data_IF_032947676245
#
_entry.id   IF_032947676245
#
_cell.length_a   1.000
_cell.length_b   1.000
_cell.length_c   1.000
_cell.angle_alpha   90.00
_cell.angle_beta   90.00
_cell.angle_gamma   90.00
#
_symmetry.space_group_name_H-M   'P 1'
#
loop_
_entity.id
_entity.type
_entity.pdbx_description
1 polymer ?
#
# COMPACT_ATOMS: atom_id res chain seq x y z
N UNK A 1 -3.01 5.85 -17.09
CA UNK A 1 -3.66 4.64 -16.91
C UNK A 1 -4.14 4.38 -15.24
N UNK A 2 -5.00 3.70 -15.36
CA UNK A 2 -5.70 3.24 -14.13
C UNK A 2 -5.18 1.83 -13.95
N UNK A 3 -4.64 1.70 -12.85
CA UNK A 3 -4.32 0.08 -12.36
C UNK A 3 -4.69 -0.38 -11.40
N UNK A 4 -5.49 -1.46 -10.87
CA UNK A 4 -6.09 -1.74 -9.66
C UNK A 4 -4.64 -2.42 -9.00
N UNK A 5 -4.46 -2.06 -7.57
CA UNK A 5 -3.58 -3.00 -6.57
C UNK A 5 -3.38 -4.31 -6.38
N UNK A 6 -2.42 -4.94 -7.38
CA UNK A 6 -2.31 -6.21 -7.02
C UNK A 6 -1.99 -6.71 -6.05
N UNK A 7 -2.41 -8.06 -6.18
CA UNK A 7 -2.62 -8.94 -4.38
C UNK A 7 -3.68 -8.21 -3.37
N UNK A 8 -4.62 -7.21 -3.43
CA UNK A 8 -5.35 -6.62 -2.79
C UNK A 8 -6.01 -7.57 -1.86
N UNK A 9 -5.99 -8.68 -1.99
CA UNK A 9 -6.59 -9.80 -1.47
C UNK A 9 -5.79 -10.41 -0.11
N UNK A 10 -4.59 -10.52 -0.46
CA UNK A 10 -3.49 -10.68 0.40
C UNK A 10 -2.80 -9.94 1.25
N UNK A 11 -2.93 -8.40 0.80
CA UNK A 11 -3.11 -6.98 1.83
C UNK A 11 -4.63 -6.80 2.63
N UNK A 12 -5.51 -7.29 2.35
CA UNK A 12 -6.60 -7.35 3.32
C UNK A 12 -6.80 -8.63 4.04
N UNK A 13 -6.03 -9.52 3.99
CA UNK A 13 -5.78 -10.70 4.82
C UNK A 13 -4.47 -10.51 5.88
N UNK A 14 -3.79 -9.89 5.61
CA UNK A 14 -2.44 -9.64 6.24
C UNK A 14 -3.14 -8.85 7.88
N UNK A 15 -2.82 -9.42 9.14
CA UNK A 15 -3.42 -8.86 10.25
C UNK A 15 -2.85 -7.67 10.81
N UNK A 16 -1.71 -7.26 10.17
CA UNK A 16 -1.15 -6.07 10.58
C UNK A 16 -1.69 -4.84 9.59
N UNK A 17 -2.78 -5.04 8.64
CA UNK A 17 -3.26 -4.24 7.77
C UNK A 17 -4.56 -3.84 8.85
N UNK A 18 -4.79 -2.30 8.79
CA UNK A 18 -5.93 -1.78 9.80
C UNK A 18 -6.87 -0.87 9.16
N UNK A 19 -6.38 -0.89 7.47
CA UNK A 19 -7.63 -0.16 6.56
C UNK A 19 -7.66 1.51 6.87
N UNK A 20 -8.71 1.88 6.45
CA UNK A 20 -8.92 3.23 6.86
C UNK A 20 -8.45 3.81 8.25
N UNK A 21 -7.83 4.60 8.53
CA UNK A 21 -7.26 4.71 9.68
C UNK A 21 -6.24 6.24 9.46
N UNK A 22 -6.21 7.17 10.39
CA UNK A 22 -5.78 8.61 10.39
C UNK A 22 -4.04 8.52 11.04
N UNK A 23 -3.36 9.22 10.98
CA UNK A 23 -1.92 9.34 11.58
C UNK A 23 -1.94 8.87 13.04
N UNK A 24 -3.02 9.63 13.77
CA UNK A 24 -3.38 10.11 15.08
C UNK A 24 -3.36 8.65 15.85
N UNK A 25 -4.65 8.29 15.52
CA UNK A 25 -4.63 6.86 15.55
C UNK A 25 -3.84 5.73 15.65
N UNK A 26 -2.92 6.42 14.74
CA UNK A 26 -1.87 4.64 14.26
C UNK A 26 -0.86 5.40 15.44
N UNK A 27 -0.42 6.42 16.11
CA UNK A 27 0.42 7.27 16.89
C UNK A 27 0.04 6.44 18.48
N UNK A 28 -1.34 6.78 18.82
CA UNK A 28 -2.09 6.01 19.96
C UNK A 28 -1.57 4.74 20.27
N UNK A 29 -2.27 3.97 19.29
CA UNK A 29 -1.35 2.73 18.91
C UNK A 29 0.11 2.23 19.00
N UNK A 30 0.74 2.71 18.74
CA UNK A 30 2.06 2.44 18.37
C UNK A 30 2.96 3.19 19.90
N UNK A 31 2.43 3.97 20.83
CA UNK A 31 2.87 4.18 21.65
C UNK A 31 2.93 3.82 22.94
N UNK A 32 4.76 3.87 23.32
CA UNK A 32 5.39 2.88 24.31
C UNK A 32 5.51 0.93 23.91
N UNK A 33 4.96 1.25 22.47
CA UNK A 33 5.23 0.11 21.69
C UNK A 33 6.98 -0.46 21.51
N UNK A 34 7.61 -1.19 21.59
CA UNK A 34 8.84 -1.40 21.33
C UNK A 34 9.18 -1.11 19.60
N UNK A 35 10.18 -0.84 19.54
CA UNK A 35 11.31 -0.52 18.56
C UNK A 35 10.80 -1.48 17.37
N UNK A 36 10.99 -0.96 16.32
CA UNK A 36 10.14 -2.04 14.82
C UNK A 36 8.96 -2.83 14.98
N UNK A 37 7.89 -1.71 16.16
CA UNK A 37 6.42 -2.10 15.66
C UNK A 37 6.25 -1.46 14.90
N UNK A 38 5.41 -2.46 13.79
CA UNK A 38 4.87 -1.23 12.62
C UNK A 38 3.01 -1.70 12.48
N UNK A 39 2.52 -1.20 11.72
CA UNK A 39 1.42 -1.15 11.28
C UNK A 39 0.61 -0.42 9.60
N UNK A 40 0.28 -1.17 9.00
CA UNK A 40 -0.19 -0.49 7.46
C UNK A 40 -1.37 -0.22 7.43
N UNK A 41 -1.54 0.76 7.10
CA UNK A 41 -2.93 1.74 6.77
C UNK A 41 -3.39 2.22 5.70
N UNK A 42 -4.45 2.95 5.43
CA UNK A 42 -4.25 3.74 4.25
C UNK A 42 -3.90 4.91 4.66
N UNK A 43 -3.48 5.35 3.48
CA UNK A 43 -3.03 6.88 3.83
C UNK A 43 -3.78 8.22 3.75
N UNK A 44 -3.58 8.72 4.46
CA UNK A 44 -5.11 10.36 4.64
C UNK A 44 -4.87 11.30 3.41
N UNK A 45 -3.84 10.77 2.74
CA UNK A 45 -3.53 11.93 1.10
C UNK A 45 -3.64 10.93 0.00
N UNK A 46 -4.78 11.79 -1.02
CA UNK A 46 -4.84 11.25 -2.24
C UNK A 46 -4.17 10.53 -2.75
N UNK A 47 -3.24 11.37 -2.89
CA UNK A 47 -1.78 10.93 -3.74
C UNK A 47 -1.17 9.18 -3.62
N UNK A 48 -1.59 8.63 -1.91
CA UNK A 48 -0.96 7.61 -2.17
C UNK A 48 -2.33 6.70 -1.22
N UNK A 49 -1.83 5.20 -1.85
CA UNK A 49 -3.28 4.33 -1.30
C UNK A 49 -2.88 4.00 0.13
N UNK A 50 -1.73 3.60 0.61
CA UNK A 50 -1.00 3.37 1.59
C UNK A 50 0.14 4.19 2.38
N UNK A 51 -0.25 3.88 3.88
CA UNK A 51 1.07 3.69 4.53
C UNK A 51 1.46 3.23 5.29
N UNK A 52 2.93 3.23 5.80
CA UNK A 52 2.86 2.52 7.12
C UNK A 52 3.48 3.46 8.36
N UNK A 53 3.17 3.32 9.56
CA UNK A 53 3.28 3.72 10.76
C UNK A 53 4.09 2.45 11.43
N UNK A 54 5.08 3.60 12.04
CA UNK A 54 5.87 2.40 13.20
C UNK A 54 6.68 3.00 13.46
N UNK A 55 7.17 2.52 14.34
CA UNK A 55 7.93 2.76 16.07
C UNK A 55 9.58 2.52 15.54
N UNK A 56 10.11 3.93 15.72
CA UNK A 56 11.52 4.07 15.69
C UNK A 56 11.90 5.37 16.45
N UNK A 57 13.20 5.26 17.08
CA UNK A 57 13.93 5.65 18.21
C UNK A 57 13.12 6.87 19.57
N UNK A 58 12.27 5.71 19.41
CA UNK A 58 11.42 6.06 20.39
C UNK A 58 10.47 7.16 20.03
N UNK A 59 9.81 7.22 18.85
CA UNK A 59 9.42 8.13 18.09
C UNK A 59 8.53 7.00 17.41
N UNK A 60 7.17 7.73 16.92
CA UNK A 60 6.26 7.13 15.46
C UNK A 60 6.40 7.74 14.55
N UNK A 61 6.63 7.15 13.53
CA UNK A 61 7.10 7.91 12.26
C UNK A 61 5.74 6.97 11.32
N UNK A 62 6.06 7.77 10.20
CA UNK A 62 4.96 7.46 9.16
C UNK A 62 5.98 7.52 7.60
N UNK A 63 5.96 6.34 6.83
CA UNK A 63 6.46 6.50 5.45
C UNK A 63 5.07 5.97 4.27
N UNK A 64 4.91 6.58 3.35
CA UNK A 64 3.80 6.44 2.49
C UNK A 64 4.38 5.72 1.43
N UNK A 65 3.64 4.78 1.17
CA UNK A 65 4.41 4.28 -0.40
C UNK A 65 4.14 4.48 -1.69
N UNK A 66 5.10 5.17 -2.26
CA UNK A 66 4.38 5.16 -3.21
C UNK A 66 4.64 4.36 -4.63
N UNK A 67 4.02 4.90 -5.69
CA UNK A 67 4.38 3.63 -7.26
C UNK A 67 4.46 4.58 -8.37
N UNK A 68 6.01 3.57 -8.79
CA UNK A 68 6.34 3.89 -10.14
C UNK A 68 6.42 2.75 -10.84
N UNK A 69 6.08 2.84 -12.39
CA UNK A 69 6.75 1.78 -13.24
C UNK A 69 6.02 0.63 -13.08
N UNK A 70 4.80 0.27 -12.18
CA UNK A 70 4.42 -1.44 -11.52
C UNK A 70 5.23 -1.36 -10.29
N UNK A 71 5.92 -0.88 -9.79
CA UNK A 71 6.73 -0.91 -8.80
C UNK A 71 6.17 0.13 -7.36
N UNK A 72 6.22 -0.56 -6.42
CA UNK A 72 5.63 0.43 -4.72
C UNK A 72 7.51 0.15 -4.12
N UNK A 73 7.88 1.78 -3.54
CA UNK A 73 8.86 1.79 -2.12
C UNK A 73 8.51 2.80 -1.54
N UNK A 74 9.28 3.39 -0.73
CA UNK A 74 8.86 4.44 0.04
C UNK A 74 9.60 5.41 -0.58
N UNK A 75 10.52 5.70 -1.66
CA UNK A 75 10.70 6.84 -2.25
C UNK A 75 10.43 6.18 -3.75
N UNK A 76 9.98 6.48 -4.79
CA UNK A 76 9.83 6.14 -6.12
C UNK A 76 10.74 7.08 -7.35
N UNK A 77 11.65 8.40 -6.54
CA UNK A 77 12.57 8.99 -7.42
C UNK A 77 13.57 8.56 -7.31
N UNK A 78 14.18 8.28 -6.07
CA UNK A 78 15.61 7.10 -5.65
C UNK A 78 15.91 6.20 -6.26
N UNK A 79 16.45 5.69 -7.34
CA UNK A 79 16.71 4.40 -7.80
C UNK A 79 17.21 3.31 -7.36
N UNK A 80 18.28 3.69 -5.93
CA UNK A 80 18.86 2.88 -5.01
C UNK A 80 17.73 2.47 -3.78
N UNK A 81 16.68 2.83 -3.59
CA UNK A 81 15.99 2.54 -2.54
C UNK A 81 14.84 1.20 -3.46
N UNK A 82 15.00 0.29 -2.35
CA UNK A 82 14.17 -0.77 -2.66
C UNK A 82 12.77 -0.84 -3.17
N UNK A 83 12.56 -1.13 -4.24
CA UNK A 83 11.69 -1.46 -5.10
C UNK A 83 10.89 -2.58 -5.73
N UNK A 84 9.30 -3.19 -5.76
CA UNK A 84 9.03 -4.35 -5.93
C UNK A 84 7.64 -4.07 -6.69
N UNK A 85 7.06 -5.48 -7.25
CA UNK A 85 5.67 -5.21 -7.46
C UNK A 85 4.31 -5.15 -6.71
N UNK A 86 4.61 -5.72 -5.26
CA UNK A 86 3.74 -5.82 -4.49
C UNK A 86 3.92 -5.14 -3.22
N UNK A 87 2.75 -4.56 -2.18
CA UNK A 87 3.00 -3.71 -1.10
C UNK A 87 3.37 -4.64 -0.21
N UNK A 88 2.81 -6.12 -0.09
CA UNK A 88 3.58 -7.40 0.80
C UNK A 88 5.02 -7.39 0.58
N UNK A 89 6.03 -8.08 -0.43
CA UNK A 89 6.93 -7.64 -0.54
C UNK A 89 8.08 -6.06 -0.41
N UNK A 90 7.30 -5.12 -0.06
CA UNK A 90 8.12 -3.99 0.24
C UNK A 90 8.25 -4.20 2.24
N UNK A 91 6.95 -4.50 2.58
CA UNK A 91 6.48 -4.53 3.91
C UNK A 91 7.62 -5.83 4.23
N UNK A 92 7.96 -7.15 3.82
CA UNK A 92 8.62 -8.28 3.67
C UNK A 92 10.18 -7.92 3.75
N UNK A 93 10.73 -7.02 2.56
CA UNK A 93 12.51 -6.45 2.90
C UNK A 93 12.56 -5.65 3.97
N UNK A 94 11.69 -4.68 4.62
CA UNK A 94 11.97 -4.02 5.61
C UNK A 94 11.82 -4.92 7.02
N UNK A 95 11.39 -5.99 6.79
CA UNK A 95 11.69 -6.85 7.87
C UNK A 95 13.05 -6.94 8.78
N UNK A 96 14.05 -7.29 7.70
CA UNK A 96 15.33 -7.44 8.28
C UNK A 96 16.08 -6.44 9.19
N UNK A 97 16.30 -5.99 10.17
CA UNK A 97 16.76 -4.81 10.94
C UNK A 97 18.35 -4.75 9.92
N UNK A 98 18.46 -5.90 9.96
CA UNK A 98 20.00 -5.78 9.49
C UNK A 98 20.14 -5.27 7.60
N UNK A 99 19.17 -5.46 6.78
CA UNK A 99 18.56 -4.77 5.98
C UNK A 99 18.52 -3.07 5.84
N UNK A 100 18.34 -2.56 7.12
CA UNK A 100 17.79 -1.41 7.06
C UNK A 100 18.69 -0.38 7.74
N UNK A 101 19.27 0.60 6.36
CA UNK A 101 19.64 2.06 7.05
C UNK A 101 19.15 2.57 8.28
N UNK A 102 19.71 3.50 8.68
CA UNK A 102 19.05 4.37 9.92
C UNK A 102 18.14 5.13 9.90
N UNK A 103 17.40 5.31 8.64
CA UNK A 103 16.73 6.52 7.53
C UNK A 103 15.52 5.46 7.35
N UNK A 104 15.64 4.19 6.67
CA UNK A 104 14.46 3.63 6.65
C UNK A 104 13.60 2.98 7.22
N UNK A 105 12.42 2.78 6.69
CA UNK A 105 11.15 1.92 7.42
C UNK A 105 11.94 0.56 8.30
N UNK A 106 11.76 0.40 9.63
CA UNK A 106 12.27 -0.85 10.62
C UNK A 106 10.74 -1.24 10.97
N UNK A 107 10.17 -2.79 9.56
CA UNK A 107 8.72 -3.49 10.09
C UNK A 107 9.29 -4.68 10.73
N UNK A 108 9.62 -4.86 11.69
CA UNK A 108 10.17 -6.26 12.28
C UNK A 108 8.85 -6.53 13.07
N UNK A 109 7.91 -6.08 14.02
CA UNK A 109 6.78 -6.73 14.68
C UNK A 109 5.03 -5.79 14.12
N UNK A 110 4.76 -6.90 13.56
CA UNK A 110 3.57 -6.56 12.65
C UNK A 110 2.32 -6.44 14.15
N UNK A 111 1.91 -4.96 14.24
CA UNK A 111 0.81 -4.68 15.40
C UNK A 111 -0.11 -5.26 14.85
N UNK A 112 -1.18 -6.23 15.15
CA UNK A 112 -2.22 -6.72 14.46
C UNK A 112 -3.61 -6.12 14.98
N UNK A 113 -4.27 -6.10 13.69
CA UNK A 113 -6.12 -5.24 14.10
C UNK A 113 -6.37 -6.61 15.02
N UNK A 114 -7.65 -5.76 15.90
CA UNK A 114 -8.28 -6.44 17.09
C UNK A 114 -9.75 -6.58 16.62
N UNK A 115 -10.19 -6.53 15.21
CA UNK A 115 -11.44 -6.61 14.87
C UNK A 115 -11.31 -7.22 13.26
N UNK A 116 -12.12 -8.07 12.54
CA UNK A 116 -12.54 -8.17 11.14
C UNK A 116 -12.66 -6.91 10.41
N UNK A 117 -12.80 -7.53 9.24
CA UNK A 117 -13.52 -6.37 8.08
C UNK A 117 -14.68 -6.90 7.34
N UNK A 118 -15.57 -5.62 7.32
CA UNK A 118 -16.77 -6.53 6.56
C UNK A 118 -16.56 -6.97 5.61
N UNK A 119 -17.30 -8.19 5.23
CA UNK A 119 -17.90 -9.13 3.88
C UNK A 119 -17.16 -8.57 2.78
N UNK A 120 -18.05 -6.50 2.63
CA UNK A 120 -18.14 -6.52 1.61
C UNK A 120 -16.72 -5.95 1.14
N UNK A 121 -15.81 -5.83 2.21
CA UNK A 121 -14.41 -5.13 1.59
C UNK A 121 -13.57 -6.28 1.37
N UNK A 122 -13.45 -7.84 1.92
CA UNK A 122 -13.06 -9.10 1.39
C UNK A 122 -14.03 -8.86 0.46
N UNK A 123 -15.27 -9.46 -0.29
CA UNK A 123 -15.83 -9.17 -1.85
C UNK A 123 -14.61 -8.60 -2.39
N UNK A 124 -14.79 -6.90 -2.04
CA UNK A 124 -13.94 -6.10 -3.21
C UNK A 124 -12.60 -6.74 -3.49
N UNK A 125 -12.16 -7.05 -2.50
CA UNK A 125 -10.70 -7.26 -2.40
C UNK A 125 -10.29 -8.46 -3.36
N UNK A 126 -11.26 -10.09 -3.51
CA UNK A 126 -11.66 -11.34 -4.24
C UNK A 126 -12.02 -10.25 -5.27
N UNK A 127 -12.88 -9.59 -5.74
CA UNK A 127 -12.85 -9.36 -7.23
C UNK A 127 -12.12 -8.69 -7.57
N UNK A 128 -11.24 -7.54 -6.90
CA UNK A 128 -10.07 -6.79 -8.00
C UNK A 128 -8.91 -7.42 -7.89
N UNK A 129 -8.82 -8.77 -7.52
CA UNK A 129 -7.45 -9.33 -7.78
C UNK A 129 -7.61 -10.44 -9.00
N UNK A 130 -9.69 -10.28 -9.55
CA UNK A 130 -9.30 -11.34 -11.17
C UNK A 130 -9.81 -10.52 -11.96
N UNK A 131 -9.76 -9.14 -11.63
CA UNK A 131 -10.22 -8.28 -13.04
C UNK A 131 -9.73 -7.30 -12.93
N UNK A 132 -9.27 -6.29 -14.22
CA UNK A 132 -8.69 -5.20 -15.05
C UNK A 132 -9.31 -3.92 -14.42
N UNK A 133 -8.92 -2.62 -13.78
CA UNK A 133 -9.30 -1.57 -13.53
C UNK A 133 -10.20 -0.95 -14.62
N UNK A 134 -10.10 -1.04 -15.73
CA UNK A 134 -10.86 -0.94 -16.92
C UNK A 134 -12.46 -2.20 -17.64
N UNK A 135 -12.31 -3.31 -16.63
CA UNK A 135 -13.30 -4.28 -16.80
C UNK A 135 -14.48 -3.76 -15.93
N UNK A 136 -14.32 -2.99 -14.44
CA UNK A 136 -15.14 -2.50 -13.49
C UNK A 136 -16.18 -2.11 -14.14
N UNK A 137 -16.21 -1.32 -15.27
CA UNK A 137 -17.41 -0.42 -15.94
C UNK A 137 -18.29 -1.29 -16.48
N UNK A 138 -17.89 -2.44 -16.96
CA UNK A 138 -18.65 -3.47 -17.71
C UNK A 138 -19.65 -4.34 -16.63
N UNK A 139 -19.26 -4.63 -15.29
CA UNK A 139 -19.92 -5.54 -14.59
C UNK A 139 -21.79 -5.26 -14.28
N UNK A 140 -22.30 -5.79 -13.85
CA UNK A 140 -23.39 -6.24 -13.87
C UNK A 140 -23.82 -5.40 -12.43
N UNK A 141 -23.71 -4.21 -12.04
CA UNK A 141 -23.25 -3.96 -10.62
C UNK A 141 -24.50 -2.61 -10.67
N UNK A 142 -25.02 -2.08 -9.56
CA UNK A 142 -24.93 -0.08 -9.53
C UNK A 142 -24.18 -0.21 -9.60
N UNK A 143 -24.15 1.36 -10.01
CA UNK A 143 -23.12 2.80 -10.36
C UNK A 143 -22.10 2.83 -8.39
N UNK A 144 -22.72 2.76 -7.87
CA UNK A 144 -22.43 2.95 -6.11
C UNK A 144 -21.01 1.82 -5.87
N UNK A 145 -21.67 0.65 -6.34
CA UNK A 145 -20.62 -0.75 -6.21
C UNK A 145 -19.25 -0.37 -7.07
N UNK A 146 -19.89 -0.08 -8.25
CA UNK A 146 -18.44 0.12 -9.10
C UNK A 146 -17.43 1.15 -8.84
N UNK A 147 -18.01 2.24 -8.42
CA UNK A 147 -17.28 2.98 -7.54
C UNK A 147 -16.16 2.69 -6.30
N UNK A 148 -17.29 1.76 -5.66
CA UNK A 148 -16.67 0.99 -4.54
C UNK A 148 -15.32 0.39 -5.05
N UNK A 149 -15.44 -0.52 -6.26
CA UNK A 149 -14.56 -1.40 -6.58
C UNK A 149 -13.22 -0.69 -7.38
N UNK A 150 -13.40 0.86 -7.93
CA UNK A 150 -12.47 1.29 -8.36
C UNK A 150 -11.48 1.80 -7.48
N UNK A 151 -11.69 2.12 -5.55
CA UNK A 151 -10.94 3.00 -4.49
C UNK A 151 -9.48 2.24 -4.57
N UNK A 152 -9.39 0.93 -4.88
CA UNK A 152 -7.62 1.06 -4.23
C UNK A 152 -7.48 0.25 -6.08
N UNK A 153 -6.77 1.67 -6.77
CA UNK A 153 -6.15 1.80 -7.98
C UNK A 153 -4.97 3.10 -7.63
N UNK A 154 -3.77 2.70 -8.61
CA UNK A 154 -2.64 3.75 -8.97
C UNK A 154 -2.78 4.28 -10.60
N UNK A 155 -2.21 5.28 -10.36
CA UNK A 155 -2.07 6.05 -11.85
C UNK A 155 -1.05 6.07 -12.56
N UNK A 156 -0.73 5.12 -13.71
CA UNK A 156 0.40 5.11 -13.94
C UNK A 156 0.95 5.87 -15.21
N UNK A 157 1.74 6.86 -15.10
CA UNK A 157 2.12 7.20 -16.21
C UNK A 157 2.74 6.88 -17.46
N UNK A 158 1.97 7.06 -18.61
CA UNK A 158 2.69 6.60 -19.89
C UNK A 158 3.33 7.08 -20.26
N UNK A 159 4.66 6.13 -20.80
CA UNK A 159 5.80 6.54 -21.40
C UNK A 159 5.48 6.68 -23.22
N UNK A 160 5.21 7.87 -23.42
CA UNK A 160 5.49 7.99 -24.64
C UNK A 160 6.74 7.77 -25.72
N UNK A 161 7.02 6.90 -25.83
CA UNK A 161 8.15 6.33 -26.51
C UNK A 161 8.12 7.62 -27.92
N UNK A 162 9.23 8.54 -28.11
CA UNK A 162 9.23 9.56 -29.28
C UNK A 162 9.93 8.28 -29.74
N UNK A 163 9.53 7.62 -31.04
CA UNK A 163 10.33 7.12 -31.71
C UNK A 163 11.15 8.02 -32.51
N UNK A 164 12.23 8.32 -32.18
CA UNK A 164 13.11 8.59 -32.96
C UNK A 164 13.18 8.14 -34.69
N UNK A 165 12.68 8.75 -35.26
CA UNK A 165 12.57 8.42 -37.11
C UNK A 165 13.72 8.15 -37.53
N UNK A 166 14.71 7.41 -37.77
CA UNK A 166 16.15 7.73 -38.76
C UNK A 166 16.23 8.69 -39.77
N UNK A 167 17.26 9.21 -39.78
CA UNK A 167 17.74 9.52 -40.71
C UNK A 167 18.36 9.33 -42.19
#
# INVERSE_FOLDING_TARGET
>A
MHCLVPELSCITNCSFYWGVMDRYEAEKLLENKPEGTFLLRDSAQDEFLFSVSFRRYNRSLHARIEQWNHKFSFDSHDPAVYATETVRGLIEHYKDPNCCMFFEPMLTQPLNRSFPFSLKQFCRATICDHIAYDDIASLPLPKALKEYLTYYHYKQKVRVRRLDMPN
#
